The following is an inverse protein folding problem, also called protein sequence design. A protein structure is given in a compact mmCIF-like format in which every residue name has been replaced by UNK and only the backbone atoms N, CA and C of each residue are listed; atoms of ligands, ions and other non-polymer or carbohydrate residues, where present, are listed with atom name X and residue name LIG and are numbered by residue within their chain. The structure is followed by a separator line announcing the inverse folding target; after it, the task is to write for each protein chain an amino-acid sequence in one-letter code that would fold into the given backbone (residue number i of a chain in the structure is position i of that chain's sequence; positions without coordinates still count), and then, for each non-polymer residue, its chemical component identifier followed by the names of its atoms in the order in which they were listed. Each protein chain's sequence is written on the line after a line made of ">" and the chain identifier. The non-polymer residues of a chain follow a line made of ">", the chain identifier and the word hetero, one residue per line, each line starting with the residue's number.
data_IF_769428665295
#
_entry.id   IF_769428665295
#
_cell.length_a   1.000
_cell.length_b   1.000
_cell.length_c   1.000
_cell.angle_alpha   90.00
_cell.angle_beta   90.00
_cell.angle_gamma   90.00
#
_symmetry.space_group_name_H-M   'P 1'
#
loop_
_entity.id
_entity.type
_entity.pdbx_description
1 polymer ?
#
# COMPACT_ATOMS: atom_id res chain seq x y z
N UNK A 1 -44.44 6.48 14.45
CA UNK A 1 -43.35 5.82 14.80
C UNK A 1 -44.15 4.25 14.63
N UNK A 2 -43.44 3.33 13.79
CA UNK A 2 -44.60 1.88 14.36
C UNK A 2 -43.44 1.22 14.74
N UNK A 3 -44.13 0.49 16.20
CA UNK A 3 -43.29 -0.40 17.17
C UNK A 3 -42.18 -1.44 16.57
N UNK A 4 -42.42 -1.29 15.02
CA UNK A 4 -41.47 -2.60 14.81
C UNK A 4 -39.98 -1.43 14.76
N UNK A 5 -39.97 -0.08 13.91
CA UNK A 5 -38.98 0.41 14.10
C UNK A 5 -38.36 0.30 15.20
N UNK A 6 -38.99 0.47 16.52
CA UNK A 6 -38.49 0.61 18.06
C UNK A 6 -37.75 -0.89 18.40
N UNK A 7 -38.01 -2.13 17.57
CA UNK A 7 -37.28 -3.13 18.03
C UNK A 7 -36.43 -3.50 17.11
N UNK A 8 -36.29 -2.97 16.02
CA UNK A 8 -34.71 -2.74 15.06
C UNK A 8 -33.70 -2.41 15.93
N UNK A 9 -33.14 -3.56 16.32
CA UNK A 9 -31.65 -2.88 16.79
C UNK A 9 -30.77 -3.14 15.76
N UNK A 10 -30.19 -1.42 15.58
CA UNK A 10 -29.12 -0.81 14.34
C UNK A 10 -27.53 -1.32 15.00
N UNK A 11 -27.46 -2.66 14.88
CA UNK A 11 -26.06 -2.81 15.32
C UNK A 11 -25.10 -2.23 14.47
N UNK A 12 -23.90 -1.86 14.82
CA UNK A 12 -22.98 -0.98 14.60
C UNK A 12 -22.32 -2.28 13.65
N UNK A 13 -21.96 -2.15 12.17
CA UNK A 13 -21.29 -3.48 11.51
C UNK A 13 -20.06 -4.34 12.03
N UNK A 14 -19.52 -3.69 12.62
CA UNK A 14 -17.93 -4.19 13.14
C UNK A 14 -18.45 -5.03 14.15
N UNK A 15 -19.45 -4.65 15.10
CA UNK A 15 -20.16 -5.23 16.61
C UNK A 15 -20.66 -6.58 15.91
N UNK A 16 -21.41 -6.72 15.45
CA UNK A 16 -22.18 -7.34 14.35
C UNK A 16 -21.61 -8.66 14.09
N UNK A 17 -19.91 -7.85 13.34
CA UNK A 17 -18.99 -9.20 12.72
C UNK A 17 -18.94 -9.79 14.25
N UNK A 18 -17.91 -8.99 14.92
CA UNK A 18 -17.32 -9.97 15.70
C UNK A 18 -18.35 -10.82 16.64
N UNK A 19 -19.73 -10.97 16.83
CA UNK A 19 -20.59 -11.19 17.95
C UNK A 19 -21.13 -12.32 16.51
N UNK A 20 -21.16 -12.64 15.38
CA UNK A 20 -21.55 -13.61 14.78
C UNK A 20 -20.23 -14.67 14.97
N UNK A 21 -19.16 -14.46 14.09
CA UNK A 21 -18.15 -15.33 14.48
C UNK A 21 -17.96 -15.28 16.21
N UNK A 22 -18.19 -15.25 17.02
CA UNK A 22 -17.95 -15.86 18.12
C UNK A 22 -19.33 -16.55 18.67
N UNK A 23 -20.12 -16.72 17.67
CA UNK A 23 -21.27 -17.67 18.29
C UNK A 23 -21.39 -18.83 17.20
N UNK A 24 -20.56 -18.21 15.86
CA UNK A 24 -20.63 -19.33 15.17
C UNK A 24 -19.03 -20.29 16.10
N UNK A 25 -18.37 -20.05 16.77
CA UNK A 25 -17.13 -20.74 17.15
C UNK A 25 -17.62 -21.59 18.06
N UNK A 26 -18.36 -20.90 19.09
CA UNK A 26 -19.20 -21.78 20.34
C UNK A 26 -20.13 -22.34 19.51
N UNK A 27 -21.00 -22.55 18.36
CA UNK A 27 -21.75 -23.39 18.37
C UNK A 27 -20.86 -24.37 17.04
N UNK A 28 -20.15 -24.13 16.52
CA UNK A 28 -19.58 -25.65 15.76
C UNK A 28 -18.71 -26.18 16.78
N UNK A 29 -17.65 -25.78 17.31
CA UNK A 29 -17.12 -26.39 18.39
C UNK A 29 -17.50 -26.84 19.54
N UNK A 30 -18.57 -26.35 20.25
CA UNK A 30 -19.24 -26.77 21.21
C UNK A 30 -20.03 -27.98 20.98
N UNK A 31 -20.78 -27.75 19.60
CA UNK A 31 -21.33 -28.81 18.95
C UNK A 31 -20.72 -29.92 18.57
N UNK A 32 -19.65 -29.81 18.06
CA UNK A 32 -18.35 -30.63 17.78
C UNK A 32 -17.98 -31.37 19.05
N UNK A 33 -18.34 -30.65 19.96
CA UNK A 33 -17.79 -31.27 21.22
C UNK A 33 -18.69 -32.48 21.82
N UNK A 34 -19.80 -31.81 21.97
CA UNK A 34 -20.87 -32.69 22.57
C UNK A 34 -20.91 -34.09 21.96
N UNK A 35 -20.64 -34.17 20.66
CA UNK A 35 -20.95 -35.21 19.95
C UNK A 35 -19.57 -36.11 20.14
N UNK A 36 -18.23 -35.71 20.11
CA UNK A 36 -16.45 -36.42 19.94
C UNK A 36 -16.38 -36.85 21.45
N UNK A 37 -16.99 -35.74 22.51
CA UNK A 37 -16.91 -36.18 23.85
C UNK A 37 -17.60 -37.24 24.52
N UNK A 38 -18.89 -37.82 24.11
CA UNK A 38 -19.35 -38.33 23.89
C UNK A 38 -18.91 -39.97 23.95
N UNK A 39 -18.10 -39.80 22.82
CA UNK A 39 -17.22 -41.10 22.44
C UNK A 39 -16.40 -41.21 23.05
N UNK A 40 -15.35 -40.29 22.95
CA UNK A 40 -14.06 -40.46 23.47
C UNK A 40 -13.99 -40.22 24.48
N UNK A 41 -14.68 -39.88 25.68
CA UNK A 41 -14.76 -39.03 26.84
C UNK A 41 -14.16 -37.94 26.81
N UNK A 42 -14.79 -36.69 28.13
CA UNK A 42 -14.69 -35.88 27.61
C UNK A 42 -12.94 -34.87 27.58
N UNK A 43 -11.92 -35.20 28.08
CA UNK A 43 -10.59 -35.00 27.95
C UNK A 43 -10.18 -35.18 26.57
N UNK A 44 -10.28 -36.84 25.85
CA UNK A 44 -9.51 -37.07 24.27
C UNK A 44 -10.09 -36.17 23.75
N UNK A 45 -11.65 -36.26 23.70
CA UNK A 45 -12.60 -35.26 23.24
C UNK A 45 -12.37 -34.00 22.75
N UNK A 46 -11.80 -33.21 23.74
CA UNK A 46 -11.71 -31.68 24.14
C UNK A 46 -10.24 -31.65 23.14
N UNK A 47 -9.31 -32.45 23.49
CA UNK A 47 -7.68 -32.24 23.08
C UNK A 47 -7.89 -32.52 21.46
N UNK A 48 -8.71 -34.01 20.82
CA UNK A 48 -9.22 -33.69 19.22
C UNK A 48 -9.88 -32.45 18.37
N UNK A 49 -10.65 -32.05 19.38
CA UNK A 49 -11.25 -30.76 18.10
C UNK A 49 -10.66 -29.96 18.84
N UNK A 50 -9.67 -29.05 19.80
CA UNK A 50 -8.64 -27.99 19.18
C UNK A 50 -7.39 -28.13 18.48
N UNK A 51 -7.17 -29.52 18.44
CA UNK A 51 -6.13 -30.28 17.56
C UNK A 51 -6.65 -29.95 16.06
N UNK A 52 -7.85 -30.03 16.20
CA UNK A 52 -8.61 -30.12 14.69
C UNK A 52 -8.45 -29.01 13.95
N UNK A 53 -8.92 -28.13 14.93
CA UNK A 53 -8.96 -26.78 15.00
C UNK A 53 -7.88 -25.59 14.45
N UNK A 54 -7.07 -26.12 15.65
CA UNK A 54 -5.42 -25.37 15.09
C UNK A 54 -4.78 -25.98 14.39
N UNK A 55 -5.26 -27.59 13.49
CA UNK A 55 -4.62 -27.57 12.75
C UNK A 55 -4.92 -27.49 11.08
N UNK A 56 -6.89 -27.45 10.96
CA UNK A 56 -7.27 -26.48 10.53
C UNK A 56 -6.79 -24.98 10.20
N UNK A 57 -6.55 -24.68 11.11
CA UNK A 57 -6.42 -23.01 11.07
C UNK A 57 -4.72 -22.64 10.37
N UNK A 58 -4.11 -23.46 10.80
CA UNK A 58 -3.04 -23.16 10.33
C UNK A 58 -2.83 -23.82 8.98
N UNK A 59 -3.55 -24.93 8.61
CA UNK A 59 -3.63 -25.10 7.40
C UNK A 59 -3.83 -24.11 6.25
N UNK A 60 -5.00 -23.62 6.54
CA UNK A 60 -6.07 -22.31 5.86
C UNK A 60 -4.86 -21.03 6.46
N UNK A 61 -3.89 -20.64 6.92
CA UNK A 61 -3.04 -19.63 7.14
C UNK A 61 -2.27 -20.04 6.31
N UNK A 62 -1.31 -21.20 6.06
CA UNK A 62 -0.42 -21.39 4.97
C UNK A 62 -1.12 -20.82 3.87
N UNK A 63 -2.05 -21.11 3.30
CA UNK A 63 -2.74 -21.20 1.78
C UNK A 63 -2.84 -19.83 1.98
N UNK A 64 -3.28 -18.88 3.03
CA UNK A 64 -3.15 -17.14 3.07
C UNK A 64 -1.98 -16.77 2.89
N UNK A 65 -1.31 -16.83 3.82
CA UNK A 65 0.14 -16.57 3.70
C UNK A 65 0.78 -16.51 2.05
N UNK A 66 0.68 -17.84 1.73
CA UNK A 66 1.16 -18.03 0.05
C UNK A 66 0.84 -17.25 -0.57
N UNK A 67 -0.62 -17.15 -0.94
CA UNK A 67 -1.22 -16.93 -1.84
C UNK A 67 -1.69 -14.91 -1.46
N UNK A 68 -1.69 -14.74 -0.35
CA UNK A 68 -1.88 -13.03 0.24
C UNK A 68 -3.51 -12.94 0.15
N UNK A 69 -4.42 -13.61 0.26
CA UNK A 69 -5.71 -14.24 0.57
C UNK A 69 -5.99 -14.17 1.91
N UNK A 70 -7.41 -14.03 2.36
CA UNK A 70 -8.59 -14.20 3.32
C UNK A 70 -8.13 -12.87 4.30
N UNK A 71 -7.30 -13.16 5.66
CA UNK A 71 -7.25 -12.00 6.43
C UNK A 71 -5.53 -11.20 6.00
N UNK A 72 -5.79 -10.35 5.26
CA UNK A 72 -4.82 -9.47 5.15
C UNK A 72 -4.22 -8.18 6.00
N UNK A 73 -3.00 -7.74 5.90
CA UNK A 73 -2.73 -6.45 6.33
C UNK A 73 -2.74 -5.45 5.32
N UNK A 74 -1.78 -4.47 6.00
CA UNK A 74 -1.90 -3.19 5.11
C UNK A 74 -1.05 -3.62 3.47
N UNK A 75 -2.10 -2.75 2.64
CA UNK A 75 -1.16 -3.26 1.21
C UNK A 75 -0.65 -2.21 0.76
N UNK A 76 0.73 -2.41 -0.01
CA UNK A 76 2.16 -1.66 -0.13
C UNK A 76 1.49 -0.37 -0.59
N UNK A 77 1.94 0.44 -0.41
CA UNK A 77 1.74 2.44 -0.46
C UNK A 77 2.80 3.25 -0.56
N UNK A 78 2.52 4.51 -1.14
CA UNK A 78 3.72 5.38 -1.37
C UNK A 78 3.22 6.55 -0.11
N UNK A 79 4.32 6.85 0.83
CA UNK A 79 4.14 7.75 1.84
C UNK A 79 5.15 8.57 1.70
N UNK A 80 4.69 9.92 1.87
CA UNK A 80 5.90 11.51 2.05
C UNK A 80 7.18 10.86 2.26
N UNK A 81 8.17 11.40 1.62
CA UNK A 81 9.53 10.91 2.00
C UNK A 81 9.96 12.53 2.79
N UNK A 82 10.85 12.66 3.84
CA UNK A 82 11.93 13.49 4.51
C UNK A 82 13.27 13.39 3.66
N UNK A 83 13.65 14.65 3.62
CA UNK A 83 13.16 16.36 4.72
C UNK A 83 12.14 16.39 4.00
N UNK A 84 11.78 16.66 2.58
CA UNK A 84 10.49 17.59 1.95
C UNK A 84 10.25 16.77 0.75
N UNK A 85 8.67 16.61 0.93
CA UNK A 85 8.26 16.07 0.21
C UNK A 85 7.83 16.55 -0.73
N UNK A 86 7.27 17.99 -0.98
CA UNK A 86 6.71 18.71 -1.84
C UNK A 86 8.01 19.42 -2.28
N UNK A 87 8.66 20.00 -3.23
CA UNK A 87 9.68 20.32 -3.58
C UNK A 87 9.09 21.45 -4.35
N UNK A 88 9.00 22.45 -4.36
CA UNK A 88 8.30 23.20 -5.27
C UNK A 88 9.75 24.28 -6.37
N UNK A 89 11.12 23.63 -6.85
CA UNK A 89 11.65 24.48 -7.50
C UNK A 89 12.77 23.32 -7.53
N UNK A 90 13.28 22.55 -8.88
CA UNK A 90 14.00 21.12 -9.24
C UNK A 90 15.33 22.19 -8.01
N UNK A 91 15.65 23.31 -8.04
CA UNK A 91 16.76 23.69 -7.49
C UNK A 91 17.35 23.60 -6.42
N UNK A 92 15.48 23.35 -5.81
CA UNK A 92 15.67 22.79 -4.36
C UNK A 92 16.25 21.09 -4.18
N UNK A 93 16.71 20.32 -5.38
CA UNK A 93 16.38 18.73 -5.18
C UNK A 93 18.22 19.08 -4.74
N UNK A 94 19.00 19.34 -4.87
CA UNK A 94 20.35 19.64 -3.75
C UNK A 94 20.33 19.54 -2.38
N UNK A 95 19.45 20.59 -1.91
CA UNK A 95 18.95 20.93 -0.81
C UNK A 95 18.17 19.63 0.41
N UNK A 96 17.66 18.80 -0.67
CA UNK A 96 17.16 17.47 -0.10
C UNK A 96 17.84 16.11 -0.12
N UNK A 97 19.22 16.21 -0.92
CA UNK A 97 19.95 15.48 -0.80
C UNK A 97 19.37 14.31 -2.25
N UNK A 98 18.40 14.79 -3.03
CA UNK A 98 18.09 14.15 -3.98
C UNK A 98 19.00 14.23 -5.36
N UNK A 99 20.11 15.27 -5.43
CA UNK A 99 20.51 15.40 -6.04
C UNK A 99 22.30 16.21 -5.64
N UNK A 100 23.09 15.41 -5.71
CA UNK A 100 24.40 15.68 -5.24
C UNK A 100 25.26 17.24 -5.70
N UNK A 101 25.16 17.48 -6.64
CA UNK A 101 25.35 19.08 -7.09
C UNK A 101 23.96 19.92 -7.30
N UNK A 102 24.19 20.81 -7.14
CA UNK A 102 22.90 22.32 -7.52
C UNK A 102 23.09 22.76 -9.09
N UNK A 103 21.78 22.69 -9.15
CA UNK A 103 21.24 22.98 -10.79
C UNK A 103 20.88 24.30 -10.68
N UNK A 104 21.57 25.00 -11.95
CA UNK A 104 21.30 26.26 -12.39
C UNK A 104 20.37 26.41 -13.48
N UNK A 105 19.20 27.13 -13.48
CA UNK A 105 18.56 27.22 -14.49
C UNK A 105 18.54 28.74 -15.40
N UNK A 106 18.37 28.77 -16.36
CA UNK A 106 18.53 29.91 -17.24
C UNK A 106 17.41 29.70 -18.49
N UNK A 107 16.88 28.78 -18.70
CA UNK A 107 15.48 28.28 -19.62
C UNK A 107 14.44 28.50 -19.05
N UNK A 108 13.59 28.01 -19.98
CA UNK A 108 11.98 27.91 -19.60
C UNK A 108 11.67 26.93 -19.08
N UNK A 109 10.57 26.82 -17.72
CA UNK A 109 10.23 25.35 -17.14
C UNK A 109 10.67 24.30 -17.73
N UNK A 110 10.13 24.44 -18.84
CA UNK A 110 10.20 22.83 -19.70
C UNK A 110 11.77 22.58 -19.70
N UNK A 111 12.99 23.50 -20.04
CA UNK A 111 14.41 23.39 -20.10
C UNK A 111 14.80 23.17 -19.18
N UNK A 112 14.26 23.54 -18.17
CA UNK A 112 14.62 23.58 -17.05
C UNK A 112 14.29 21.75 -16.22
N UNK A 113 12.68 21.37 -16.82
CA UNK A 113 13.21 20.16 -16.51
C UNK A 113 13.65 19.18 -17.04
N UNK A 114 14.21 19.24 -18.08
CA UNK A 114 14.59 18.64 -19.16
C UNK A 114 16.21 18.02 -18.27
N UNK A 115 17.00 19.73 -17.93
CA UNK A 115 18.27 19.79 -17.26
C UNK A 115 18.39 18.87 -15.92
N UNK A 116 16.87 18.78 -14.91
CA UNK A 116 16.84 17.84 -13.71
C UNK A 116 16.66 16.51 -14.16
N UNK A 117 15.73 16.36 -15.20
CA UNK A 117 15.83 14.61 -15.74
C UNK A 117 17.24 14.22 -16.19
N UNK A 118 17.74 14.62 -16.58
CA UNK A 118 19.38 14.48 -17.32
C UNK A 118 20.04 14.04 -15.97
N UNK A 119 20.07 14.83 -15.08
CA UNK A 119 20.54 15.01 -13.14
C UNK A 119 19.88 13.95 -12.42
N UNK A 120 19.11 13.70 -12.34
CA UNK A 120 18.34 12.66 -11.74
C UNK A 120 19.01 11.15 -12.58
N UNK A 121 19.05 10.91 -14.01
CA UNK A 121 19.48 9.82 -14.92
C UNK A 121 20.62 10.17 -14.09
N UNK A 122 21.72 11.05 -13.95
CA UNK A 122 22.89 10.60 -14.02
C UNK A 122 23.21 10.02 -12.48
N UNK A 123 21.96 10.54 -11.76
CA UNK A 123 22.50 9.67 -10.52
C UNK A 123 21.78 8.48 -9.69
N UNK A 124 21.68 7.42 -11.14
CA UNK A 124 20.47 6.38 -11.27
C UNK A 124 18.90 6.13 -10.88
N UNK A 125 18.41 7.98 -10.73
CA UNK A 125 17.02 7.55 -11.22
C UNK A 125 16.34 7.05 -12.55
N UNK A 126 15.63 6.12 -12.51
CA UNK A 126 15.28 5.47 -13.75
C UNK A 126 13.39 6.37 -14.08
N UNK A 127 13.27 7.16 -15.07
CA UNK A 127 12.28 6.90 -15.68
C UNK A 127 11.00 6.07 -15.89
N UNK A 128 10.35 5.66 -15.31
CA UNK A 128 8.97 5.18 -15.33
C UNK A 128 7.90 5.19 -16.81
N UNK A 129 8.30 4.47 -17.46
CA UNK A 129 7.24 4.39 -18.87
C UNK A 129 6.02 4.38 -18.49
N UNK A 130 5.57 4.95 -19.42
CA UNK A 130 3.56 5.27 -18.74
C UNK A 130 3.01 4.33 -18.66
N UNK A 131 3.41 2.67 -18.97
CA UNK A 131 2.69 1.28 -19.24
C UNK A 131 3.22 1.00 -17.96
N UNK A 132 4.16 1.64 -17.10
CA UNK A 132 4.40 0.68 -15.95
C UNK A 132 3.30 1.07 -14.91
N UNK A 133 2.67 0.26 -14.18
CA UNK A 133 1.66 -0.02 -13.35
C UNK A 133 2.17 0.80 -11.76
N UNK A 134 3.62 0.50 -11.92
CA UNK A 134 4.12 1.50 -10.71
C UNK A 134 3.81 3.02 -10.37
N UNK A 135 3.93 3.51 -12.19
CA UNK A 135 3.53 4.50 -12.31
C UNK A 135 2.25 5.26 -11.71
N UNK A 136 1.27 4.35 -12.23
CA UNK A 136 0.17 5.06 -12.00
C UNK A 136 -0.16 5.16 -10.31
N UNK A 137 0.83 4.21 -9.28
CA UNK A 137 0.59 4.13 -8.17
C UNK A 137 1.04 4.95 -7.55
N UNK A 138 1.80 5.50 -8.06
CA UNK A 138 3.08 6.86 -7.59
C UNK A 138 2.28 8.00 -7.92
N UNK A 139 1.71 8.31 -9.15
CA UNK A 139 1.23 9.68 -9.35
C UNK A 139 -0.36 9.69 -8.22
N UNK A 140 -0.99 8.72 -8.45
CA UNK A 140 -2.33 8.33 -7.63
C UNK A 140 -1.95 8.96 -5.81
N UNK A 141 -0.84 8.88 -5.62
CA UNK A 141 -0.03 9.07 -4.32
C UNK A 141 0.08 10.15 -4.12
N UNK A 142 1.07 10.75 -5.09
CA UNK A 142 1.08 12.17 -5.24
C UNK A 142 -0.05 13.03 -5.67
N UNK A 143 -1.10 12.62 -6.02
CA UNK A 143 -2.03 13.49 -6.44
C UNK A 143 -3.09 13.92 -4.95
N UNK A 144 -2.82 12.33 -4.20
CA UNK A 144 -3.42 12.58 -3.04
C UNK A 144 -2.62 13.33 -1.55
N UNK A 145 -1.65 13.84 -2.14
CA UNK A 145 -0.74 14.38 -0.95
C UNK A 145 -0.15 15.65 -1.69
N UNK A 146 -1.04 16.33 -2.97
CA UNK A 146 -0.94 17.58 -3.33
C UNK A 146 -2.10 18.43 -3.09
N UNK A 147 -3.34 17.55 -3.18
CA UNK A 147 -4.63 17.63 -2.85
C UNK A 147 -5.02 17.89 -1.63
N UNK A 148 -4.89 16.52 -0.54
CA UNK A 148 -5.61 16.46 0.65
C UNK A 148 -4.45 16.66 1.65
N UNK A 149 -3.36 16.48 1.71
CA UNK A 149 -2.44 16.15 2.88
C UNK A 149 -2.08 17.61 2.44
N UNK A 150 -1.59 18.15 1.36
CA UNK A 150 -1.05 19.59 2.14
C UNK A 150 -1.44 20.62 0.93
N UNK A 151 -2.70 20.61 0.54
CA UNK A 151 -3.51 21.47 -0.13
C UNK A 151 -2.87 22.26 -1.21
N UNK A 152 -1.93 21.83 -1.76
CA UNK A 152 -0.99 22.85 -2.29
C UNK A 152 -1.31 23.37 -3.94
N UNK A 153 -2.44 22.30 -4.51
CA UNK A 153 -3.18 22.60 -5.66
C UNK A 153 -4.50 21.70 -5.18
N UNK A 154 -5.69 22.37 -5.84
CA UNK A 154 -7.00 21.68 -6.04
C UNK A 154 -6.74 20.65 -7.66
N UNK A 155 -7.89 20.33 -7.64
CA UNK A 155 -7.65 18.95 -8.95
C UNK A 155 -7.99 19.84 -9.83
N UNK A 156 -7.16 19.45 -11.15
CA UNK A 156 -7.47 19.97 -12.42
C UNK A 156 -6.02 21.33 -12.37
N UNK A 157 -5.64 21.63 -11.33
CA UNK A 157 -5.01 22.40 -11.85
C UNK A 157 -3.65 22.18 -12.09
N UNK A 158 -2.91 20.86 -11.64
CA UNK A 158 -1.63 20.57 -12.16
C UNK A 158 -2.05 18.88 -13.13
N UNK A 159 -0.70 18.63 -13.60
CA UNK A 159 -0.34 17.25 -14.42
C UNK A 159 0.72 16.66 -13.83
N UNK A 160 0.39 15.27 -13.76
CA UNK A 160 1.74 14.58 -13.67
C UNK A 160 2.06 14.53 -14.93
N UNK A 161 3.99 14.89 -15.28
CA UNK A 161 4.79 14.59 -16.36
C UNK A 161 5.56 13.20 -16.68
N UNK A 162 6.37 13.22 -15.04
CA UNK A 162 7.66 12.35 -15.21
C UNK A 162 7.39 11.76 -13.43
N UNK A 163 7.66 10.74 -13.52
CA UNK A 163 7.73 9.31 -12.55
C UNK A 163 9.08 9.19 -12.42
N UNK A 164 10.05 9.55 -11.48
CA UNK A 164 11.32 8.44 -11.38
C UNK A 164 11.42 7.93 -10.33
N UNK A 165 12.25 6.48 -10.46
CA UNK A 165 12.15 5.29 -9.34
C UNK A 165 13.76 5.42 -9.04
N UNK A 166 13.88 5.10 -8.02
CA UNK A 166 15.33 4.58 -6.99
C UNK A 166 15.21 3.87 -5.86
N UNK A 167 16.09 3.07 -6.70
CA UNK A 167 16.31 1.88 -4.81
C UNK A 167 15.58 0.52 -5.52
N UNK A 168 15.22 -0.06 -4.32
CA UNK A 168 14.06 -1.39 -4.04
C UNK A 168 14.80 -2.62 -4.46
N UNK A 169 16.12 -2.44 -4.76
CA UNK A 169 16.81 -3.81 -5.07
C UNK A 169 16.72 -4.73 -3.77
N UNK A 170 16.55 -5.91 -4.31
CA UNK A 170 16.36 -7.14 -3.52
C UNK A 170 17.95 -8.01 -3.44
N UNK A 171 18.09 -8.64 -1.84
CA UNK A 171 19.06 -8.89 -1.50
C UNK A 171 18.95 -10.45 -0.82
N UNK A 172 19.48 -11.33 -0.42
CA UNK A 172 20.60 -11.65 -1.25
C UNK A 172 20.42 -12.32 -3.11
N UNK A 173 21.26 -11.46 -3.92
CA UNK A 173 20.99 -11.98 -5.45
C UNK A 173 21.74 -13.43 -5.68
N UNK A 174 21.22 -14.58 -5.30
CA UNK A 174 21.71 -16.14 -5.96
C UNK A 174 21.71 -16.07 -6.69
N UNK A 175 20.58 -16.32 -7.97
CA UNK A 175 19.92 -16.34 -9.41
C UNK A 175 18.54 -16.31 -9.43
N UNK A 176 18.04 -16.08 -10.73
CA UNK A 176 16.56 -15.48 -11.03
C UNK A 176 15.42 -16.75 -10.37
N UNK A 177 15.89 -17.62 -10.27
CA UNK A 177 15.56 -19.33 -9.68
C UNK A 177 15.12 -19.42 -8.21
N UNK A 178 16.29 -18.52 -7.72
CA UNK A 178 16.09 -18.54 -6.35
C UNK A 178 15.71 -16.69 -5.77
N UNK A 179 15.09 -16.05 -6.59
CA UNK A 179 14.92 -14.56 -5.67
C UNK A 179 13.98 -14.68 -4.82
N UNK A 180 13.20 -15.53 -4.89
CA UNK A 180 12.00 -15.66 -3.30
C UNK A 180 12.80 -15.47 -2.29
N UNK A 181 14.27 -16.06 -1.68
CA UNK A 181 15.45 -16.06 -0.96
C UNK A 181 15.97 -14.52 -0.60
N UNK A 182 15.65 -14.07 -1.70
CA UNK A 182 15.64 -12.18 -1.21
C UNK A 182 15.30 -11.85 -0.54
N UNK A 183 14.90 -11.96 1.25
CA UNK A 183 14.19 -10.87 1.84
C UNK A 183 14.37 -9.48 2.57
N UNK A 184 15.54 -9.21 1.88
CA UNK A 184 15.87 -7.82 2.07
C UNK A 184 15.70 -7.38 1.46
N UNK A 185 15.87 -5.93 1.00
CA UNK A 185 15.23 -4.89 0.19
C UNK A 185 16.50 -3.54 0.34
N UNK A 186 16.62 -2.67 -0.43
CA UNK A 186 16.84 -1.41 -0.18
C UNK A 186 15.71 -0.34 -0.08
N UNK A 187 15.23 0.89 0.51
CA UNK A 187 14.79 1.69 0.14
C UNK A 187 14.09 1.97 -0.68
N UNK A 188 12.95 2.02 -1.69
CA UNK A 188 12.73 3.01 -2.77
C UNK A 188 11.92 3.79 -2.61
N UNK A 189 12.71 4.82 -3.43
CA UNK A 189 11.85 6.17 -3.74
C UNK A 189 11.19 6.24 -4.82
N UNK A 190 9.95 7.13 -4.99
CA UNK A 190 9.72 7.98 -6.28
C UNK A 190 9.96 9.33 -5.92
N UNK A 191 10.03 9.74 -7.17
CA UNK A 191 10.09 11.46 -7.53
C UNK A 191 8.95 11.38 -8.30
N UNK A 192 7.93 12.33 -8.25
CA UNK A 192 6.93 12.42 -9.47
C UNK A 192 7.10 14.17 -9.83
N UNK A 193 7.37 14.24 -10.95
CA UNK A 193 7.55 15.47 -11.41
C UNK A 193 6.02 16.07 -11.64
N UNK A 194 5.63 17.28 -11.20
CA UNK A 194 4.34 18.08 -11.59
C UNK A 194 4.12 19.22 -12.28
N UNK A 195 3.50 19.14 -13.09
CA UNK A 195 3.35 20.39 -14.01
C UNK A 195 1.98 21.59 -13.55
N UNK A 196 2.02 22.89 -12.95
CA UNK A 196 0.73 23.27 -13.46
C UNK A 196 0.55 23.56 -14.34
N UNK A 197 -1.09 23.69 -14.77
CA UNK A 197 -1.60 24.13 -15.87
C UNK A 197 -2.42 25.68 -15.87
N UNK A 198 -2.60 25.93 -17.00
CA UNK A 198 -2.95 27.32 -17.25
C UNK A 198 -4.91 27.00 -16.61
N UNK A 199 -5.48 28.10 -16.20
CA UNK A 199 -6.78 27.82 -15.46
C UNK A 199 -7.86 27.73 -17.17
N UNK A 200 -8.16 26.57 -17.11
CA UNK A 200 -9.22 26.90 -18.29
C UNK A 200 -10.75 27.03 -17.93
N UNK A 201 -11.62 27.65 -18.77
CA UNK A 201 -12.88 27.46 -18.47
C UNK A 201 -13.65 26.66 -18.91
N UNK A 202 -14.37 26.30 -17.64
CA UNK A 202 -14.87 24.91 -18.06
C UNK A 202 -16.47 25.65 -18.79
N UNK A 203 -16.76 25.05 -19.95
CA UNK A 203 -18.10 25.46 -20.44
C UNK A 203 -19.11 24.24 -20.34
N UNK A 204 -20.04 24.82 -19.98
CA UNK A 204 -21.31 23.66 -19.28
C UNK A 204 -22.00 22.87 -20.66
N UNK A 205 -21.67 21.40 -20.26
CA UNK A 205 -22.03 20.79 -22.08
C UNK A 205 -21.18 20.48 -22.41
N UNK A 206 -19.93 20.70 -22.77
CA UNK A 206 -18.43 20.54 -23.53
C UNK A 206 -17.66 19.72 -22.38
N UNK A 207 -16.95 18.81 -23.24
CA UNK A 207 -16.11 18.04 -22.68
C UNK A 207 -14.82 18.91 -22.40
N UNK A 208 -14.44 18.76 -21.76
CA UNK A 208 -13.03 19.93 -20.98
C UNK A 208 -12.28 19.19 -21.88
N UNK A 209 -11.29 20.59 -21.99
CA UNK A 209 -9.78 20.69 -23.07
C UNK A 209 -9.27 19.94 -22.60
N UNK A 210 -8.20 19.59 -23.22
CA UNK A 210 -6.72 19.53 -22.87
C UNK A 210 -6.00 19.89 -21.93
N UNK A 211 -5.44 19.43 -20.32
CA UNK A 211 -4.82 20.60 -19.61
C UNK A 211 -3.40 20.83 -20.22
N UNK A 212 -3.33 22.43 -20.30
CA UNK A 212 -2.21 23.17 -21.07
C UNK A 212 -1.14 23.59 -20.01
N UNK A 213 -0.10 22.98 -20.47
CA UNK A 213 1.06 23.06 -18.83
C UNK A 213 1.20 24.91 -19.28
N UNK A 214 1.68 25.18 -17.77
CA UNK A 214 1.88 26.70 -18.09
C UNK A 214 3.25 26.82 -17.54
N UNK A 215 3.55 27.21 -18.65
CA UNK A 215 5.19 27.56 -18.98
C UNK A 215 6.11 28.81 -18.03
N UNK A 216 5.36 29.62 -17.06
CA UNK A 216 5.42 30.57 -16.90
C UNK A 216 6.04 29.93 -15.14
N UNK A 217 5.35 29.13 -14.65
CA UNK A 217 5.71 28.31 -13.28
C UNK A 217 6.57 27.36 -13.66
N UNK A 218 7.24 26.96 -12.53
CA UNK A 218 8.56 26.10 -12.30
C UNK A 218 7.78 24.50 -12.09
N UNK A 219 8.29 24.00 -12.57
CA UNK A 219 8.17 22.25 -12.53
C UNK A 219 8.08 22.08 -10.75
N UNK A 220 7.23 20.99 -9.95
CA UNK A 220 7.64 20.68 -8.77
C UNK A 220 7.69 19.53 -8.78
N UNK A 221 8.04 19.08 -7.48
CA UNK A 221 8.59 17.70 -7.35
C UNK A 221 8.07 16.85 -5.73
N UNK A 222 7.26 16.05 -6.05
CA UNK A 222 6.68 15.14 -5.00
C UNK A 222 7.57 13.88 -4.71
N UNK A 223 8.68 13.95 -3.65
CA UNK A 223 9.40 13.37 -3.01
C UNK A 223 8.97 12.09 -2.29
N UNK A 224 9.02 10.94 -2.47
CA UNK A 224 7.84 9.69 -1.58
C UNK A 224 8.99 8.57 -1.52
N UNK A 225 8.07 7.45 -0.45
CA UNK A 225 9.35 6.33 0.24
C UNK A 225 8.06 5.11 -0.47
N UNK A 226 8.54 3.82 -0.64
CA UNK A 226 7.84 2.73 -0.98
C UNK A 226 7.60 2.20 0.57
N UNK A 227 6.37 2.46 1.00
CA UNK A 227 6.02 1.47 2.20
C UNK A 227 5.65 0.13 1.53
N UNK A 228 5.86 -0.99 1.95
CA UNK A 228 5.57 -2.11 1.57
C UNK A 228 4.89 -2.85 2.20
N UNK A 229 3.80 -2.11 3.12
CA UNK A 229 2.89 -2.55 4.00
C UNK A 229 3.32 -3.91 4.92
N UNK A 230 2.13 -4.63 5.15
CA UNK A 230 2.33 -5.77 5.68
C UNK A 230 1.24 -6.97 5.26
N UNK A 231 0.89 -6.79 3.84
CA UNK A 231 -0.28 -7.48 3.41
C UNK A 231 -0.26 -9.14 4.30
N UNK A 232 0.78 -9.76 4.38
CA UNK A 232 1.04 -11.31 4.67
C UNK A 232 1.38 -11.33 6.22
N UNK A 233 1.71 -10.66 6.66
CA UNK A 233 1.98 -10.49 8.21
C UNK A 233 0.99 -11.09 8.68
N UNK A 234 -0.57 -11.12 8.63
CA UNK A 234 -1.40 -11.46 10.18
C UNK A 234 -1.75 -13.03 9.48
N UNK A 235 -1.50 -13.47 7.80
CA UNK A 235 -1.71 -14.98 7.80
C UNK A 235 -0.64 -15.78 8.44
N UNK A 236 0.72 -14.75 8.43
CA UNK A 236 1.91 -15.38 9.00
C UNK A 236 2.03 -15.72 10.55
N UNK A 237 1.69 -14.89 11.43
CA UNK A 237 1.17 -15.14 12.56
C UNK A 237 0.48 -15.96 12.94
N UNK A 238 -1.05 -16.10 12.38
CA UNK A 238 -1.80 -16.73 12.53
C UNK A 238 -1.86 -18.54 12.42
N UNK A 239 -0.79 -18.77 10.86
CA UNK A 239 0.22 -20.07 10.77
C UNK A 239 1.21 -20.32 11.82
N UNK A 240 2.09 -19.70 12.54
CA UNK A 240 3.25 -19.87 12.85
C UNK A 240 2.22 -20.15 14.50
N UNK A 241 1.49 -19.15 15.36
CA UNK A 241 0.63 -19.33 16.47
C UNK A 241 -0.35 -20.48 16.34
N UNK A 242 -0.78 -21.13 15.36
CA UNK A 242 -1.90 -21.99 15.32
C UNK A 242 -0.91 -23.57 15.08
N UNK A 243 -0.21 -23.25 14.37
CA UNK A 243 0.97 -24.36 14.67
C UNK A 243 1.74 -24.98 15.51
N UNK A 244 2.38 -23.62 16.47
CA UNK A 244 2.68 -24.36 17.81
C UNK A 244 1.60 -24.50 18.74
N UNK A 245 0.69 -24.16 18.70
CA UNK A 245 -0.64 -24.88 19.43
C UNK A 245 -0.73 -26.04 19.19
N UNK A 246 -1.03 -26.54 17.87
CA UNK A 246 -0.95 -27.59 17.52
C UNK A 246 -0.35 -28.78 17.93
N UNK A 247 0.86 -28.37 17.59
CA UNK A 247 2.29 -29.27 18.23
C UNK A 247 2.21 -29.18 19.54
N UNK A 248 1.69 -28.37 20.72
CA UNK A 248 1.74 -28.65 21.97
C UNK A 248 0.63 -29.72 22.15
N UNK A 249 -0.88 -29.99 21.68
CA UNK A 249 -1.48 -30.18 21.70
C UNK A 249 -1.55 -32.01 21.33
N UNK A 250 -0.69 -32.05 20.75
CA UNK A 250 -0.39 -33.70 19.97
C UNK A 250 0.29 -33.88 20.35
N UNK A 251 1.26 -33.27 21.50
CA UNK A 251 2.32 -33.84 22.52
C UNK A 251 2.03 -34.21 23.47
#
# INVERSE_FOLDING_TARGET
>A
MSLLSMLAINWEPQLRGYVVVLISVVVLIGGTYLVVGTNLGARLGFLVILGGLFGWMAAMGIIWWTYGIGLKGREPSWKPAEPATIIRDGQLLQQVEILEQPLKFTGTATDNASTVAEALAAEGWVLLDESDPQRGQAVAASDDILINQAEEFAAGEFVSVGVFDRGGDRWPKINDSLDFFAFFHEPRYALVEVAPVVPQRVEPGRAPARPKIDESQQRRYVYMIRDLGNKRQPAMLITIGSLLVFVILCW
#
